data_IF_470392905419
#
_entry.id   IF_470392905419
#
_cell.length_a   1.000
_cell.length_b   1.000
_cell.length_c   1.000
_cell.angle_alpha   90.00
_cell.angle_beta   90.00
_cell.angle_gamma   90.00
#
_symmetry.space_group_name_H-M   'P 1'
#
loop_
_entity.id
_entity.type
_entity.pdbx_description
1 polymer ?
#
# COMPACT_ATOMS: atom_id res chain seq x y z
N UNK A 1 -57.28 -19.12 -42.94
CA UNK A 1 -57.42 -20.52 -42.77
C UNK A 1 -56.83 -20.93 -41.72
N UNK A 2 -57.37 -21.07 -40.63
CA UNK A 2 -56.07 -21.83 -39.01
C UNK A 2 -55.24 -21.16 -38.58
N UNK A 3 -55.17 -20.55 -37.61
CA UNK A 3 -54.66 -21.13 -35.96
C UNK A 3 -52.82 -21.50 -35.87
N UNK A 4 -52.68 -21.86 -34.97
CA UNK A 4 -52.25 -20.84 -33.66
C UNK A 4 -51.24 -20.64 -32.66
N UNK A 5 -50.52 -20.14 -32.24
CA UNK A 5 -50.08 -19.93 -30.99
C UNK A 5 -48.24 -20.20 -30.91
N UNK A 6 -47.37 -19.48 -30.77
CA UNK A 6 -47.00 -18.89 -29.23
C UNK A 6 -46.84 -17.89 -29.03
N UNK A 7 -47.09 -17.11 -28.17
CA UNK A 7 -46.48 -16.14 -26.98
C UNK A 7 -45.55 -16.52 -26.53
N UNK A 8 -44.36 -15.74 -26.52
CA UNK A 8 -43.17 -15.64 -25.49
C UNK A 8 -42.16 -14.32 -25.61
N UNK A 9 -42.58 -13.69 -24.62
CA UNK A 9 -42.76 -12.13 -23.60
C UNK A 9 -41.36 -12.72 -23.31
N UNK A 10 -39.97 -11.68 -24.33
CA UNK A 10 -38.72 -11.78 -23.63
C UNK A 10 -38.72 -10.26 -23.14
N UNK A 11 -39.07 -9.85 -22.41
CA UNK A 11 -38.74 -8.95 -21.47
C UNK A 11 -37.08 -8.11 -21.46
N UNK A 12 -36.33 -7.73 -22.13
CA UNK A 12 -35.16 -6.99 -21.69
C UNK A 12 -35.44 -6.30 -20.29
N UNK A 13 -35.06 -6.74 -19.31
CA UNK A 13 -34.74 -6.35 -17.99
C UNK A 13 -33.06 -5.56 -17.88
N UNK A 14 -33.67 -4.16 -18.49
CA UNK A 14 -32.20 -3.07 -18.38
C UNK A 14 -32.18 -3.35 -16.82
N UNK A 15 -30.93 -3.85 -16.33
CA UNK A 15 -30.75 -3.85 -15.05
C UNK A 15 -30.29 -2.04 -14.96
N UNK A 16 -30.98 -1.52 -14.14
CA UNK A 16 -30.76 -0.06 -14.05
C UNK A 16 -29.54 0.56 -12.73
N UNK A 17 -28.74 1.53 -13.03
CA UNK A 17 -27.77 1.70 -12.28
C UNK A 17 -28.40 1.84 -10.58
N UNK A 18 -29.59 2.15 -10.45
CA UNK A 18 -30.45 1.67 -9.14
C UNK A 18 -30.33 0.63 -8.21
N UNK A 19 -30.68 0.12 -9.33
CA UNK A 19 -30.79 -1.69 -9.26
C UNK A 19 -29.62 -2.15 -8.12
N UNK A 20 -28.36 -1.40 -8.46
CA UNK A 20 -26.84 -2.09 -7.76
C UNK A 20 -26.28 -1.63 -6.22
N UNK A 21 -27.22 -0.70 -6.21
CA UNK A 21 -26.79 0.23 -4.83
C UNK A 21 -27.75 -0.14 -3.50
N UNK A 22 -28.61 -1.06 -3.99
CA UNK A 22 -29.78 -1.80 -2.95
C UNK A 22 -29.00 -3.32 -2.40
N UNK A 23 -28.65 -4.11 -3.17
CA UNK A 23 -28.06 -5.25 -3.20
C UNK A 23 -26.56 -5.63 -2.44
N UNK A 24 -26.16 -5.07 -0.98
CA UNK A 24 -24.86 -5.03 -0.07
C UNK A 24 -25.02 -5.01 1.10
N UNK A 25 -25.79 -4.43 1.80
CA UNK A 25 -26.06 -4.81 3.08
C UNK A 25 -26.71 -6.60 3.29
N UNK A 26 -25.75 -7.31 4.56
CA UNK A 26 -25.79 -8.34 5.34
C UNK A 26 -25.50 -9.71 4.87
N UNK A 27 -24.58 -9.80 4.89
CA UNK A 27 -24.27 -11.77 5.68
C UNK A 27 -22.68 -11.65 5.50
N UNK A 28 -21.99 -11.44 6.69
CA UNK A 28 -21.93 -12.39 7.72
C UNK A 28 -21.90 -12.12 8.92
N UNK A 29 -22.67 -12.35 9.59
CA UNK A 29 -22.93 -12.71 11.19
C UNK A 29 -23.18 -13.83 11.19
N UNK A 30 -22.71 -14.93 11.14
CA UNK A 30 -22.05 -16.24 11.53
C UNK A 30 -22.45 -15.78 13.13
N UNK A 31 -22.83 -17.36 13.70
CA UNK A 31 -22.46 -17.58 15.54
C UNK A 31 -21.35 -17.51 14.98
N UNK A 32 -20.79 -16.93 16.68
CA UNK A 32 -19.52 -17.00 16.88
C UNK A 32 -19.11 -18.54 17.43
N UNK A 33 -18.87 -19.19 16.62
CA UNK A 33 -18.01 -20.41 17.80
C UNK A 33 -17.03 -20.01 18.25
N UNK A 34 -17.03 -19.89 19.64
CA UNK A 34 -15.70 -19.95 19.73
C UNK A 34 -14.88 -21.06 19.78
N UNK A 35 -13.79 -20.51 18.84
CA UNK A 35 -12.70 -21.73 18.49
C UNK A 35 -12.24 -21.76 19.57
N UNK A 36 -12.14 -23.02 20.57
CA UNK A 36 -11.73 -23.49 21.88
C UNK A 36 -10.02 -23.11 21.04
N UNK A 37 -9.14 -22.58 21.77
CA UNK A 37 -7.91 -21.55 21.38
C UNK A 37 -7.30 -22.90 21.09
N UNK A 38 -7.38 -22.47 19.71
CA UNK A 38 -5.99 -23.09 18.92
C UNK A 38 -4.49 -22.32 19.61
N UNK A 39 -3.47 -22.86 20.14
CA UNK A 39 -2.34 -21.91 21.02
C UNK A 39 -1.63 -21.05 19.44
N UNK A 40 -2.29 -19.68 19.94
CA UNK A 40 -1.87 -18.67 18.67
C UNK A 40 -0.20 -18.85 18.63
N UNK A 41 -0.08 -19.62 17.88
CA UNK A 41 1.70 -19.98 17.33
C UNK A 41 2.38 -18.19 17.14
N UNK A 42 3.32 -17.54 18.46
CA UNK A 42 3.83 -16.12 17.92
C UNK A 42 4.65 -16.62 16.89
N UNK A 43 4.53 -15.57 15.58
CA UNK A 43 5.70 -16.11 14.51
C UNK A 43 6.92 -16.08 15.16
N UNK A 44 7.48 -16.51 14.38
CA UNK A 44 8.91 -16.06 14.22
C UNK A 44 9.89 -16.10 13.41
N UNK A 45 10.40 -14.73 13.32
CA UNK A 45 10.75 -14.21 11.91
C UNK A 45 12.53 -14.52 11.77
N UNK A 46 12.93 -14.27 10.64
CA UNK A 46 14.69 -14.95 10.47
C UNK A 46 15.38 -13.77 10.47
N UNK A 47 14.60 -12.48 10.73
CA UNK A 47 15.15 -10.83 11.13
C UNK A 47 14.01 -10.13 11.71
N UNK A 48 13.83 -8.68 11.27
CA UNK A 48 13.19 -7.54 12.13
C UNK A 48 12.08 -7.85 10.88
N UNK A 49 11.18 -8.40 11.10
CA UNK A 49 10.28 -8.05 10.30
C UNK A 49 9.35 -6.66 9.24
N UNK A 50 9.53 -5.80 9.89
CA UNK A 50 9.30 -4.56 9.38
C UNK A 50 10.24 -3.59 9.01
N UNK A 51 11.57 -4.41 7.74
CA UNK A 51 12.42 -4.17 7.80
C UNK A 51 11.84 -3.13 6.39
N UNK A 52 11.12 -2.90 5.41
CA UNK A 52 10.55 -1.64 4.81
C UNK A 52 9.84 -0.79 5.68
N UNK A 53 9.93 -0.65 7.10
CA UNK A 53 9.50 0.32 7.59
C UNK A 53 8.14 0.81 8.06
N UNK A 54 7.49 1.96 7.82
CA UNK A 54 5.63 2.28 8.42
C UNK A 54 5.21 3.30 7.20
N UNK A 55 4.28 3.44 6.81
CA UNK A 55 3.82 4.74 5.80
C UNK A 55 2.04 4.87 6.40
N UNK A 56 1.68 6.11 5.83
CA UNK A 56 0.50 6.16 6.07
C UNK A 56 -0.13 7.21 4.83
N UNK A 57 -1.18 7.37 4.55
CA UNK A 57 -1.70 7.81 3.47
C UNK A 57 -3.44 8.05 3.46
N UNK A 58 -3.50 8.93 1.92
CA UNK A 58 -4.85 8.90 1.83
C UNK A 58 -6.40 9.42 2.86
N UNK A 59 -5.82 10.28 3.72
CA UNK A 59 -6.23 10.83 4.93
C UNK A 59 -7.42 11.78 3.87
N UNK A 60 -8.19 11.27 5.35
CA UNK A 60 -9.93 12.11 4.84
C UNK A 60 -9.79 13.17 6.39
N UNK A 61 -11.08 13.67 6.39
CA UNK A 61 -11.39 14.41 7.76
C UNK A 61 -11.33 13.42 9.25
N UNK A 62 -11.48 12.21 9.25
CA UNK A 62 -12.36 11.21 10.20
C UNK A 62 -11.44 10.03 10.05
N UNK A 63 -10.67 9.81 8.88
CA UNK A 63 -9.79 8.53 8.96
C UNK A 63 -8.17 8.73 8.03
N UNK A 64 -7.31 7.68 7.94
CA UNK A 64 -5.87 7.31 7.57
C UNK A 64 -5.83 6.58 6.96
N UNK A 65 -5.27 5.78 6.07
CA UNK A 65 -4.71 4.70 6.11
C UNK A 65 -3.52 4.41 6.37
N UNK A 66 -3.09 3.35 6.96
CA UNK A 66 -1.70 2.98 7.76
C UNK A 66 -0.89 1.67 6.64
N UNK A 67 -0.01 1.53 6.53
CA UNK A 67 0.63 0.61 5.77
C UNK A 67 1.87 -0.03 6.76
N UNK A 68 2.29 -1.13 6.36
CA UNK A 68 3.39 -1.85 6.84
C UNK A 68 3.79 -2.89 5.83
N UNK A 69 4.80 -3.69 5.70
CA UNK A 69 4.71 -5.20 5.01
C UNK A 69 5.75 -5.96 6.21
N UNK A 70 5.72 -7.75 6.49
CA UNK A 70 6.68 -8.59 6.63
C UNK A 70 7.32 -8.77 5.73
N UNK A 71 8.41 -8.47 6.24
CA UNK A 71 9.68 -8.58 5.06
C UNK A 71 10.96 -9.10 5.75
N UNK A 72 11.25 -10.04 6.90
CA UNK A 72 12.64 -10.03 7.51
C UNK A 72 13.36 -10.76 6.35
N UNK A 73 13.34 -10.90 5.25
CA UNK A 73 14.40 -11.06 3.82
C UNK A 73 14.05 -9.90 2.80
N UNK A 74 14.24 -8.66 2.51
CA UNK A 74 13.30 -8.26 2.15
C UNK A 74 13.61 -8.21 0.57
N UNK A 75 14.68 -8.55 0.45
CA UNK A 75 15.23 -8.66 -1.18
C UNK A 75 15.09 -10.22 -1.31
N UNK A 76 14.46 -11.13 -0.97
CA UNK A 76 14.22 -12.78 -1.21
C UNK A 76 13.11 -12.87 -0.95
N UNK A 77 12.49 -11.66 -2.24
CA UNK A 77 10.76 -12.22 -1.57
C UNK A 77 10.09 -12.00 -0.67
N UNK A 78 10.90 -11.03 0.48
CA UNK A 78 10.55 -10.89 1.63
C UNK A 78 11.09 -12.42 2.75
N UNK A 79 10.68 -13.22 2.77
CA UNK A 79 11.68 -13.66 4.28
C UNK A 79 10.50 -14.76 4.47
N UNK A 80 8.66 -14.45 4.05
CA UNK A 80 8.05 -14.90 4.81
C UNK A 80 7.34 -16.60 4.47
N UNK A 81 6.62 -17.42 5.00
CA UNK A 81 6.11 -18.83 4.91
C UNK A 81 4.78 -18.29 4.21
N UNK A 82 4.65 -19.53 3.65
CA UNK A 82 2.93 -19.70 3.23
C UNK A 82 1.79 -18.91 4.02
N UNK A 83 1.68 -18.89 5.15
CA UNK A 83 1.19 -18.47 6.38
C UNK A 83 0.25 -17.30 6.17
N UNK A 84 -0.40 -16.98 6.73
CA UNK A 84 -1.28 -15.91 6.90
C UNK A 84 -1.00 -15.86 8.32
N UNK A 85 -0.46 -14.06 8.95
CA UNK A 85 0.53 -13.64 9.88
C UNK A 85 -0.61 -12.51 10.88
N UNK A 86 -0.79 -12.85 12.10
CA UNK A 86 -1.65 -11.71 12.43
C UNK A 86 -0.23 -10.60 13.37
N UNK A 87 -1.30 -9.22 12.82
CA UNK A 87 -0.24 -7.61 12.95
C UNK A 87 -1.08 -7.07 13.33
N UNK A 88 -1.29 -6.51 14.85
CA UNK A 88 -1.86 -5.93 15.48
C UNK A 88 -1.47 -4.06 15.36
N UNK A 89 -2.01 -3.54 15.53
CA UNK A 89 -2.10 -1.68 14.78
C UNK A 89 -2.37 -1.14 16.48
N UNK A 90 -1.74 -0.04 16.11
CA UNK A 90 -2.39 0.91 17.49
C UNK A 90 -2.21 2.38 16.70
N UNK A 91 -3.62 3.51 17.20
CA UNK A 91 -3.28 4.92 16.73
C UNK A 91 -3.45 5.78 18.12
N UNK A 92 -2.31 6.42 18.37
CA UNK A 92 -2.43 7.45 19.88
C UNK A 92 -2.45 8.91 19.47
N UNK A 93 -2.91 9.82 20.22
CA UNK A 93 -2.47 11.00 20.64
C UNK A 93 -1.05 11.67 20.74
N UNK A 94 0.07 11.08 21.03
CA UNK A 94 1.25 11.55 21.70
C UNK A 94 1.99 10.12 20.88
N UNK A 95 3.43 10.85 20.48
CA UNK A 95 4.30 10.22 20.11
C UNK A 95 4.75 8.55 21.32
N UNK A 96 4.63 8.99 22.46
CA UNK A 96 5.71 7.87 23.18
C UNK A 96 4.14 6.74 23.44
N UNK A 97 2.98 6.62 22.81
CA UNK A 97 1.69 5.80 22.04
C UNK A 97 1.41 5.26 23.99
N UNK A 98 1.08 6.61 24.86
CA UNK A 98 0.46 6.20 25.95
C UNK A 98 -1.20 6.39 25.94
N UNK A 99 -1.24 7.86 25.05
CA UNK A 99 -3.11 7.70 24.69
C UNK A 99 -3.24 7.28 23.56
N UNK A 100 -3.82 5.42 23.57
CA UNK A 100 -3.90 5.14 22.31
C UNK A 100 -5.31 5.31 22.08
N UNK A 101 -5.87 5.47 21.29
CA UNK A 101 -6.96 6.12 20.62
C UNK A 101 -8.16 4.81 19.96
N UNK A 102 -6.85 4.62 18.62
CA UNK A 102 -7.89 3.02 18.26
C UNK A 102 -7.02 2.04 18.06
N UNK A 103 -7.19 1.06 18.18
CA UNK A 103 -5.79 -0.30 17.83
C UNK A 103 -6.85 -1.43 17.32
N UNK A 104 -6.39 -2.53 16.63
CA UNK A 104 -7.02 -3.28 16.20
C UNK A 104 -5.90 -4.86 15.48
N UNK A 105 -6.24 -5.57 14.81
CA UNK A 105 -4.94 -6.93 14.02
C UNK A 105 -6.17 -6.53 12.55
N UNK A 106 -5.22 -7.00 11.83
CA UNK A 106 -4.87 -6.53 10.43
C UNK A 106 -4.57 -7.99 9.95
N UNK A 107 -4.62 -9.15 9.45
CA UNK A 107 -4.08 -10.18 8.80
C UNK A 107 -3.04 -10.39 7.90
N UNK A 108 -1.70 -10.00 7.61
CA UNK A 108 -0.74 -9.94 6.52
C UNK A 108 -0.83 -11.26 5.64
N UNK A 109 -1.41 -11.30 4.87
CA UNK A 109 -1.73 -12.67 3.78
C UNK A 109 -0.27 -12.94 2.95
N UNK A 110 -0.05 -14.49 1.91
CA UNK A 110 0.88 -14.05 1.72
C UNK A 110 0.55 -14.23 0.11
N UNK A 111 -0.79 -13.81 -0.33
CA UNK A 111 -0.90 -13.93 -1.57
C UNK A 111 -0.71 -11.86 -2.18
N UNK A 112 -0.85 -11.10 -0.95
CA UNK A 112 -0.85 -9.93 -0.80
C UNK A 112 0.79 -9.60 -0.47
N UNK A 113 2.11 -10.71 -0.37
CA UNK A 113 3.00 -10.65 0.12
C UNK A 113 3.41 -10.19 1.66
N UNK A 114 2.04 -10.65 2.21
CA UNK A 114 2.39 -9.97 3.63
C UNK A 114 2.83 -8.78 4.18
N UNK A 115 1.74 -7.67 3.03
CA UNK A 115 1.71 -6.54 3.08
C UNK A 115 0.22 -6.29 4.10
N UNK A 116 0.22 -4.93 5.02
CA UNK A 116 -0.80 -4.55 5.80
C UNK A 116 -1.20 -3.31 4.96
N UNK A 117 -2.54 -3.41 4.91
CA UNK A 117 -3.38 -2.23 4.52
C UNK A 117 -4.55 -1.99 5.63
N UNK A 118 -4.82 -0.81 6.71
CA UNK A 118 -5.89 -0.41 7.68
C UNK A 118 -6.28 1.07 7.42
N UNK A 119 -7.53 0.84 6.77
CA UNK A 119 -8.57 2.18 7.37
C UNK A 119 -8.56 2.87 8.39
N UNK A 120 -8.30 3.18 9.21
CA UNK A 120 -8.63 3.93 10.87
C UNK A 120 -9.24 4.83 10.48
N UNK A 121 -10.84 4.96 10.90
CA UNK A 121 -11.88 5.69 10.73
C UNK A 121 -11.84 6.24 12.14
N UNK A 122 -13.33 7.32 12.00
CA UNK A 122 -13.10 7.81 13.37
C UNK A 122 -12.48 8.60 14.34
N UNK A 123 -11.30 9.20 13.47
CA UNK A 123 -10.54 10.10 14.28
C UNK A 123 -11.23 11.77 14.12
N UNK A 124 -10.61 12.36 14.82
CA UNK A 124 -11.09 13.89 15.06
C UNK A 124 -10.17 14.34 14.26
N UNK A 125 -10.62 15.52 13.46
CA UNK A 125 -10.23 16.24 12.14
C UNK A 125 -9.03 17.03 12.36
N UNK A 126 -8.44 17.35 11.32
CA UNK A 126 -7.27 18.04 11.20
C UNK A 126 -6.23 18.37 12.56
N UNK A 127 -5.80 16.44 12.88
CA UNK A 127 -5.06 16.29 13.99
C UNK A 127 -4.16 15.24 13.45
N UNK A 128 -2.82 15.71 14.35
CA UNK A 128 -1.86 14.51 13.86
C UNK A 128 -1.59 13.37 15.08
N UNK A 129 -1.58 12.28 14.60
CA UNK A 129 -1.96 11.16 15.53
C UNK A 129 -0.18 10.58 15.36
N UNK A 130 0.16 9.06 15.92
CA UNK A 130 0.90 8.64 15.83
C UNK A 130 0.68 7.17 15.92
N UNK A 131 1.16 6.21 15.17
CA UNK A 131 0.83 4.78 14.92
C UNK A 131 1.68 3.79 14.85
N UNK A 132 1.70 2.50 15.10
CA UNK A 132 3.03 1.63 15.43
C UNK A 132 2.04 0.17 14.66
N UNK A 133 3.13 -0.50 14.08
CA UNK A 133 2.19 -1.90 14.11
C UNK A 133 3.19 -3.10 15.08
N UNK A 134 2.66 -4.68 15.41
CA UNK A 134 3.57 -5.79 16.36
C UNK A 134 2.87 -6.64 15.81
N UNK A 135 3.53 -7.84 15.26
CA UNK A 135 3.57 -8.78 14.98
C UNK A 135 5.05 -9.66 16.05
N UNK A 136 4.75 -10.91 16.12
CA UNK A 136 5.73 -12.01 16.87
C UNK A 136 6.62 -11.81 17.77
N UNK A 137 5.98 -10.49 18.91
CA UNK A 137 6.85 -10.10 19.68
C UNK A 137 7.80 -9.14 19.49
N UNK A 138 7.78 -8.35 18.21
CA UNK A 138 8.52 -7.13 17.27
C UNK A 138 7.22 -6.11 17.26
N UNK A 139 8.24 -5.14 17.13
CA UNK A 139 7.35 -3.61 16.87
C UNK A 139 8.06 -2.92 15.98
N UNK A 140 7.42 -2.41 15.17
CA UNK A 140 7.78 -1.49 14.31
C UNK A 140 8.31 0.02 15.00
N UNK A 141 8.92 0.44 14.12
CA UNK A 141 9.03 1.92 14.29
C UNK A 141 7.46 2.72 14.55
N UNK A 142 7.97 3.50 15.35
CA UNK A 142 6.47 4.88 15.19
C UNK A 142 6.48 5.77 13.89
N UNK A 143 5.50 5.54 13.22
CA UNK A 143 5.03 6.49 12.22
C UNK A 143 4.07 7.58 12.93
N UNK A 144 3.78 8.93 12.17
CA UNK A 144 3.49 10.17 12.08
C UNK A 144 2.46 10.26 11.37
N UNK A 145 1.29 10.61 11.20
CA UNK A 145 0.09 10.94 10.13
C UNK A 145 -0.94 11.81 10.86
N UNK A 146 -1.81 12.74 9.76
CA UNK A 146 -2.79 13.43 10.36
C UNK A 146 -4.24 13.33 9.23
N UNK A 147 -5.00 13.83 10.05
CA UNK A 147 -6.23 13.76 9.81
C UNK A 147 -6.77 15.21 8.55
N UNK A 148 -7.01 15.07 7.47
CA UNK A 148 -7.52 16.49 6.86
C UNK A 148 -8.67 17.35 7.73
N UNK A 149 -8.70 18.88 7.31
CA UNK A 149 -9.70 19.47 8.01
C UNK A 149 -11.20 18.75 7.68
N UNK A 150 -12.16 19.08 8.01
CA UNK A 150 -13.50 19.18 7.55
C UNK A 150 -13.97 19.85 6.32
N UNK A 151 -14.35 18.97 4.98
CA UNK A 151 -14.34 20.35 3.97
C UNK A 151 -15.34 21.59 4.26
N UNK A 152 -14.95 22.72 3.77
CA UNK A 152 -15.27 24.13 4.30
C UNK A 152 -14.84 24.46 5.27
N UNK A 153 -13.69 23.99 6.11
CA UNK A 153 -12.99 24.46 6.97
C UNK A 153 -12.29 25.71 6.89
N UNK A 154 -11.80 26.71 7.33
CA UNK A 154 -11.18 27.66 7.31
C UNK A 154 -9.77 27.15 7.43
N UNK A 155 -8.86 27.14 6.80
CA UNK A 155 -7.83 26.60 6.40
C UNK A 155 -6.58 27.46 6.31
N UNK A 156 -5.90 27.59 7.51
CA UNK A 156 -5.11 28.65 7.89
C UNK A 156 -3.45 29.11 6.49
N UNK A 157 -3.05 27.67 6.66
CA UNK A 157 -1.72 27.03 5.59
C UNK A 157 -2.10 26.25 5.85
N UNK A 158 -1.56 25.12 4.64
CA UNK A 158 -1.53 24.19 3.95
C UNK A 158 -0.05 23.83 3.48
N UNK A 159 1.25 22.98 4.23
CA UNK A 159 2.22 22.51 3.92
C UNK A 159 2.45 21.49 2.79
N UNK A 160 2.93 21.74 2.00
CA UNK A 160 3.15 20.33 0.92
C UNK A 160 4.08 19.96 0.22
N UNK A 161 4.91 18.91 -0.17
CA UNK A 161 5.91 18.85 -0.61
C UNK A 161 5.51 17.77 -1.87
N UNK A 162 5.80 18.13 -2.79
CA UNK A 162 5.89 16.82 -3.81
C UNK A 162 6.97 15.93 -4.73
N UNK A 163 7.03 14.82 -5.18
CA UNK A 163 8.25 14.11 -5.21
C UNK A 163 7.96 13.06 -6.51
N UNK A 164 9.15 13.22 -7.34
CA UNK A 164 8.78 11.86 -8.26
C UNK A 164 10.36 11.75 -8.92
N UNK A 165 10.28 10.23 -9.93
CA UNK A 165 11.92 10.03 -10.31
C UNK A 165 13.24 9.81 -9.57
N UNK A 166 12.89 8.59 -8.99
CA UNK A 166 13.73 8.67 -7.42
C UNK A 166 14.59 7.51 -8.16
N UNK A 167 15.10 7.42 -9.61
CA UNK A 167 15.65 5.95 -9.91
C UNK A 167 17.03 5.83 -8.92
N UNK A 168 17.34 4.65 -8.59
CA UNK A 168 17.77 4.24 -7.02
C UNK A 168 19.15 4.20 -7.48
N UNK A 169 19.56 3.88 -8.90
CA UNK A 169 21.01 4.08 -9.21
C UNK A 169 21.65 5.35 -9.74
N UNK A 170 20.91 6.38 -9.87
CA UNK A 170 21.41 7.49 -10.12
C UNK A 170 21.72 8.45 -8.99
N UNK A 171 21.45 8.32 -7.84
CA UNK A 171 22.35 8.91 -6.77
C UNK A 171 21.43 8.42 -5.63
N UNK A 172 21.52 8.80 -3.93
CA UNK A 172 20.97 8.72 -2.70
C UNK A 172 19.85 9.91 -2.74
N UNK A 173 18.75 9.18 -1.96
CA UNK A 173 17.93 9.76 -1.40
C UNK A 173 18.01 10.94 -0.26
N UNK A 174 19.08 11.54 -0.74
CA UNK A 174 19.13 12.62 0.24
C UNK A 174 18.09 13.75 0.17
N UNK A 175 17.64 13.85 -1.20
CA UNK A 175 16.38 14.83 -1.35
C UNK A 175 15.47 14.74 0.09
N UNK A 176 14.86 13.57 0.55
CA UNK A 176 14.11 12.97 1.26
C UNK A 176 14.67 13.67 2.66
N UNK A 177 15.99 13.04 2.97
CA UNK A 177 16.34 13.94 4.09
C UNK A 177 16.11 15.47 4.49
N UNK A 178 16.34 16.14 3.23
CA UNK A 178 15.78 17.52 3.02
C UNK A 178 14.76 18.03 3.50
N UNK A 179 13.74 17.40 2.93
CA UNK A 179 11.86 17.08 2.87
C UNK A 179 11.73 16.96 4.71
N UNK A 180 12.49 16.02 5.22
CA UNK A 180 12.47 15.76 6.43
C UNK A 180 12.41 17.14 7.90
N UNK A 181 13.65 17.89 7.15
CA UNK A 181 13.53 19.47 7.59
C UNK A 181 12.54 20.40 7.57
N UNK A 182 11.61 19.98 7.07
CA UNK A 182 10.24 20.78 6.73
C UNK A 182 9.40 20.08 7.68
N UNK A 183 7.87 20.79 8.33
CA UNK A 183 6.85 19.83 8.96
C UNK A 183 5.61 20.19 8.05
N UNK A 184 5.76 19.22 7.24
CA UNK A 184 4.91 19.20 5.92
C UNK A 184 3.32 18.55 6.54
N UNK A 185 2.16 19.21 6.06
CA UNK A 185 0.72 18.43 6.39
C UNK A 185 0.54 16.88 5.37
N UNK A 186 1.36 17.22 4.32
CA UNK A 186 1.36 15.96 3.52
C UNK A 186 2.26 15.87 2.47
N UNK A 187 2.88 14.96 1.77
CA UNK A 187 3.69 14.59 0.54
C UNK A 187 2.37 13.85 -0.29
N UNK A 188 2.84 14.20 -1.69
CA UNK A 188 2.13 13.68 -3.13
C UNK A 188 3.64 12.97 -3.81
N UNK A 189 3.39 11.75 -4.00
CA UNK A 189 4.22 11.16 -4.93
C UNK A 189 3.62 11.09 -6.72
N UNK A 190 4.48 11.85 -7.20
CA UNK A 190 3.95 11.98 -8.82
C UNK A 190 4.19 10.89 -9.74
N UNK A 191 4.63 9.47 -9.49
CA UNK A 191 5.05 8.02 -10.16
C UNK A 191 6.57 8.64 -10.13
N UNK A 192 7.06 7.32 -10.76
CA UNK A 192 8.39 7.18 -10.98
C UNK A 192 9.14 6.09 -9.82
N UNK A 193 8.23 5.86 -8.56
CA UNK A 193 8.47 5.27 -7.48
C UNK A 193 9.77 4.28 -7.30
N UNK A 194 9.52 3.92 -8.32
CA UNK A 194 10.67 2.75 -8.84
C UNK A 194 11.09 2.78 -10.22
N UNK A 195 12.25 2.11 -10.62
CA UNK A 195 12.36 1.90 -12.21
C UNK A 195 12.56 0.18 -12.54
N UNK A 196 12.05 -0.02 -13.34
CA UNK A 196 11.56 -1.64 -13.97
C UNK A 196 13.43 -1.67 -14.74
N UNK A 197 14.53 -1.37 -15.07
CA UNK A 197 16.14 -1.67 -16.00
C UNK A 197 16.40 -2.81 -14.96
N UNK A 198 17.31 -3.53 -15.58
CA UNK A 198 18.26 -3.95 -15.12
C UNK A 198 19.68 -3.01 -14.51
N UNK A 199 20.32 -3.96 -13.28
CA UNK A 199 21.22 -2.92 -12.84
C UNK A 199 22.31 -2.95 -13.28
N UNK A 200 23.31 -1.46 -13.43
CA UNK A 200 24.18 -1.04 -14.48
C UNK A 200 25.58 -0.60 -13.81
N UNK A 201 26.86 -1.68 -13.67
CA UNK A 201 27.53 -1.00 -12.84
C UNK A 201 28.41 0.54 -12.73
N UNK A 202 29.18 0.78 -12.31
CA UNK A 202 29.35 2.57 -12.52
C UNK A 202 28.54 3.35 -11.94
N UNK A 203 27.38 3.17 -11.38
CA UNK A 203 26.39 3.91 -10.88
C UNK A 203 26.71 4.40 -9.39
N UNK A 204 25.91 5.12 -8.26
CA UNK A 204 26.45 5.28 -7.34
C UNK A 204 25.69 3.82 -6.32
N UNK A 205 24.21 3.63 -6.83
CA UNK A 205 23.97 2.11 -6.40
C UNK A 205 23.65 1.35 -7.82
N UNK A 206 23.08 0.30 -7.08
CA UNK A 206 22.87 -1.10 -8.31
C UNK A 206 21.94 -1.45 -7.88
N UNK A 207 20.95 -1.09 -9.32
CA UNK A 207 19.50 -2.66 -8.99
C UNK A 207 20.16 -4.09 -8.82
N UNK A 208 18.85 -4.83 -8.35
CA UNK A 208 19.59 -6.28 -8.31
C UNK A 208 18.97 -6.99 -9.48
N UNK A 209 19.71 -7.78 -10.21
CA UNK A 209 19.46 -8.50 -11.07
C UNK A 209 18.67 -8.37 -12.90
N UNK A 210 18.31 -8.86 -13.76
CA UNK A 210 18.09 -7.92 -15.01
C UNK A 210 16.51 -6.78 -14.59
N UNK A 211 16.26 -6.50 -15.87
CA UNK A 211 15.18 -6.12 -15.99
C UNK A 211 13.90 -6.74 -15.47
N UNK A 212 13.01 -5.97 -14.46
CA UNK A 212 12.04 -6.68 -13.63
C UNK A 212 10.44 -6.87 -15.04
N UNK A 213 10.04 -8.33 -14.32
CA UNK A 213 8.72 -9.04 -15.44
C UNK A 213 7.73 -9.39 -14.49
N UNK A 214 8.73 -10.36 -13.52
CA UNK A 214 7.57 -11.42 -12.69
C UNK A 214 6.93 -10.38 -11.52
N UNK A 215 5.69 -11.17 -10.40
CA UNK A 215 5.70 -10.64 -9.03
C UNK A 215 7.21 -10.26 -8.35
N UNK A 216 7.75 -11.40 -8.36
CA UNK A 216 8.67 -11.32 -7.45
C UNK A 216 9.32 -11.00 -7.25
N UNK A 217 9.63 -9.83 -9.15
CA UNK A 217 10.75 -9.14 -9.50
C UNK A 217 10.17 -7.51 -8.83
N UNK A 218 8.84 -7.35 -9.31
CA UNK A 218 8.56 -5.74 -8.53
C UNK A 218 8.56 -5.94 -7.45
N UNK A 219 8.30 -6.97 -6.59
CA UNK A 219 8.25 -7.14 -5.17
C UNK A 219 9.58 -6.99 -4.21
N UNK A 220 10.67 -7.23 -5.18
CA UNK A 220 12.18 -6.73 -4.74
C UNK A 220 12.50 -5.60 -4.83
N UNK A 221 12.22 -5.08 -6.00
CA UNK A 221 12.73 -3.61 -6.66
C UNK A 221 11.75 -2.70 -5.60
N UNK A 222 10.55 -3.32 -5.62
CA UNK A 222 9.93 -2.18 -4.55
C UNK A 222 10.73 -2.15 -2.86
N UNK A 223 10.88 -3.01 -2.56
CA UNK A 223 11.44 -3.59 -1.16
C UNK A 223 12.86 -3.06 -1.36
N UNK A 224 13.67 -3.24 -2.27
CA UNK A 224 15.11 -2.49 -2.47
C UNK A 224 14.72 -0.53 -2.40
N UNK A 225 13.81 -0.38 -2.78
CA UNK A 225 13.30 1.14 -2.89
C UNK A 225 13.31 1.75 -1.72
N UNK A 226 12.54 0.58 -0.76
CA UNK A 226 11.70 0.75 0.49
C UNK A 226 13.01 0.77 1.34
N UNK A 227 14.29 0.49 1.28
CA UNK A 227 14.87 -0.41 1.97
C UNK A 227 15.95 1.09 2.65
N UNK A 228 16.29 2.06 1.57
CA UNK A 228 16.07 3.20 2.20
C UNK A 228 15.99 4.06 3.29
N UNK A 229 17.11 4.64 4.10
CA UNK A 229 16.50 4.79 5.31
C UNK A 229 15.87 6.54 4.85
N UNK A 230 15.98 7.42 4.62
CA UNK A 230 15.81 8.73 4.22
C UNK A 230 14.59 8.65 3.68
N UNK A 231 13.85 7.48 2.80
CA UNK A 231 12.61 7.11 2.11
C UNK A 231 12.07 7.02 3.60
N UNK A 232 12.20 5.84 4.14
CA UNK A 232 11.75 5.12 5.24
C UNK A 232 11.32 6.16 6.36
N UNK A 233 12.13 6.79 6.75
CA UNK A 233 12.01 8.21 7.51
C UNK A 233 10.78 9.09 7.31
N UNK A 234 10.87 9.74 5.42
CA UNK A 234 9.67 10.18 5.31
C UNK A 234 8.27 10.08 5.43
N UNK A 235 8.44 8.46 4.95
CA UNK A 235 7.06 7.32 5.28
C UNK A 235 6.41 7.74 6.16
N UNK A 236 7.25 7.44 7.32
CA UNK A 236 7.11 7.20 8.80
C UNK A 236 6.27 8.57 9.42
N UNK A 237 7.34 9.48 8.84
CA UNK A 237 6.82 11.20 9.59
C UNK A 237 5.62 11.82 8.72
N UNK A 238 5.36 11.69 7.80
CA UNK A 238 3.97 12.38 6.37
C UNK A 238 3.38 10.97 6.46
N UNK A 239 1.85 11.81 5.98
CA UNK A 239 0.83 11.29 5.10
C UNK A 239 1.66 11.28 3.69
N UNK A 240 1.58 10.32 2.86
CA UNK A 240 1.49 10.05 1.18
C UNK A 240 0.21 10.18 0.60
N UNK A 241 0.52 11.10 -0.44
CA UNK A 241 -1.41 10.40 -1.71
C UNK A 241 -0.19 10.17 -2.63
N UNK A 242 -0.19 9.12 -3.25
CA UNK A 242 0.32 8.20 -4.06
C UNK A 242 -0.10 8.53 -5.43
N UNK A 243 0.51 8.48 -6.59
CA UNK A 243 0.21 7.82 -7.89
C UNK A 243 1.37 7.52 -8.74
N UNK A 244 1.87 6.27 -9.48
CA UNK A 244 2.18 6.18 -10.67
C UNK A 244 2.78 6.85 -11.73
N UNK A 245 3.45 6.93 -12.24
CA UNK A 245 3.81 7.07 -13.47
C UNK A 245 3.94 5.44 -14.45
N UNK A 246 4.97 5.64 -15.65
CA UNK A 246 5.54 4.82 -16.43
C UNK A 246 6.35 3.77 -15.66
N UNK A 247 7.50 3.50 -15.23
CA UNK A 247 8.51 3.47 -14.66
C UNK A 247 7.98 2.35 -13.76
N UNK A 248 6.93 2.68 -12.76
CA UNK A 248 6.41 1.57 -12.00
C UNK A 248 6.01 0.49 -12.91
N UNK A 249 5.73 0.05 -14.53
CA UNK A 249 5.44 -0.61 -15.16
C UNK A 249 7.09 -0.81 -15.94
N UNK A 250 6.85 -0.16 -16.77
CA UNK A 250 7.84 -0.33 -18.29
C UNK A 250 7.82 1.25 -18.65
N UNK A 251 8.78 1.72 -18.96
CA UNK A 251 9.44 3.14 -19.78
C UNK A 251 8.08 3.52 -20.68
N UNK A 252 7.64 4.71 -20.75
CA UNK A 252 6.59 5.18 -22.15
C UNK A 252 5.08 4.44 -22.10
N UNK A 253 5.05 3.36 -21.32
CA UNK A 253 4.17 2.37 -21.68
C UNK A 253 2.75 3.32 -21.90
N UNK A 254 1.77 2.96 -22.68
CA UNK A 254 0.47 3.24 -23.19
C UNK A 254 -1.10 2.49 -23.02
N UNK A 255 -1.57 2.62 -21.82
CA UNK A 255 -2.35 1.05 -21.72
C UNK A 255 -1.58 -0.02 -22.33
N UNK A 256 -2.50 -1.08 -22.87
CA UNK A 256 -1.65 -2.10 -23.60
C UNK A 256 -0.57 -2.16 -24.26
N UNK A 257 0.02 -0.85 -24.34
CA UNK A 257 0.94 -0.96 -25.37
C UNK A 257 2.21 -0.74 -24.86
N UNK A 258 3.74 -1.49 -25.03
CA UNK A 258 4.51 -1.46 -24.02
C UNK A 258 5.72 -0.59 -24.88
N UNK A 259 7.16 -0.50 -24.18
CA UNK A 259 8.13 0.81 -25.12
C UNK A 259 8.46 -0.22 -26.14
N UNK A 260 8.80 -1.71 -26.22
CA UNK A 260 9.30 -2.39 -27.21
C UNK A 260 8.79 -2.91 -28.00
N UNK A 261 7.03 -2.95 -27.77
CA UNK A 261 6.12 -3.39 -28.46
C UNK A 261 5.94 -5.08 -28.62
N UNK A 262 6.39 -5.28 -27.43
CA UNK A 262 5.58 -6.51 -26.85
C UNK A 262 4.41 -6.86 -27.05
N UNK A 263 3.69 -8.08 -27.18
CA UNK A 263 2.50 -8.47 -26.98
C UNK A 263 1.72 -7.86 -26.54
N UNK A 264 0.48 -7.46 -26.62
CA UNK A 264 -0.60 -6.79 -25.65
C UNK A 264 -0.86 -7.61 -24.55
N UNK A 265 -1.30 -9.04 -24.81
CA UNK A 265 -1.35 -9.80 -23.74
C UNK A 265 -0.14 -9.80 -22.63
N UNK A 266 0.73 -10.22 -23.52
CA UNK A 266 1.81 -10.47 -22.50
C UNK A 266 2.47 -8.72 -21.41
N UNK A 267 2.31 -7.86 -22.37
CA UNK A 267 2.19 -6.92 -21.75
C UNK A 267 1.53 -6.46 -20.33
N UNK A 268 0.17 -6.68 -21.16
CA UNK A 268 -1.21 -6.61 -19.79
C UNK A 268 -0.73 -7.77 -18.62
N UNK A 269 0.17 -8.81 -18.50
CA UNK A 269 0.36 -9.96 -17.82
C UNK A 269 1.50 -9.10 -16.77
N UNK A 270 2.63 -8.35 -17.16
CA UNK A 270 3.70 -7.65 -16.90
C UNK A 270 2.66 -6.07 -15.86
N UNK A 271 2.17 -5.72 -16.50
CA UNK A 271 1.10 -4.81 -15.74
C UNK A 271 -0.15 -5.08 -14.88
N UNK A 272 0.19 -6.19 -14.93
CA UNK A 272 -0.98 -6.76 -13.61
C UNK A 272 -0.34 -6.94 -12.15
N UNK A 273 0.71 -7.72 -12.62
CA UNK A 273 1.80 -8.01 -11.70
C UNK A 273 2.34 -6.92 -10.79
N UNK A 274 2.73 -5.88 -11.73
CA UNK A 274 3.46 -4.55 -11.50
C UNK A 274 2.42 -3.71 -10.86
N UNK A 275 0.99 -3.33 -10.77
CA UNK A 275 0.28 -2.90 -10.27
C UNK A 275 -0.45 -3.81 -8.88
N UNK A 276 -0.15 -4.80 -8.73
CA UNK A 276 -0.21 -5.48 -7.25
C UNK A 276 0.67 -5.36 -7.06
N UNK A 277 2.28 -5.26 -6.64
CA UNK A 277 3.40 -5.28 -6.55
C UNK A 277 3.54 -3.79 -5.68
N UNK A 278 2.89 -2.69 -6.71
CA UNK A 278 3.00 -1.30 -5.92
C UNK A 278 1.55 -1.04 -5.09
N UNK A 279 0.47 -1.70 -5.20
CA UNK A 279 -0.72 -1.87 -4.17
C UNK A 279 -0.34 -2.30 -2.81
N UNK A 280 0.81 -3.56 -3.18
CA UNK A 280 1.23 -4.13 -1.85
C UNK A 280 2.47 -3.33 -1.56
N UNK A 281 3.24 -2.19 -1.74
CA UNK A 281 3.88 -1.09 -1.19
C UNK A 281 3.55 -0.13 -1.00
N UNK A 282 2.38 0.50 -1.15
CA UNK A 282 1.68 2.01 -0.89
C UNK A 282 0.57 1.54 -0.09
#
# INVERSE_FOLDING_TARGET
>A
MTDRIWDTDRQRRRLSRRSFLAGGVALMAGPAVPLIGQPRQTPRFAGPPFSLGVASGDPTSDSVMLWTRLAPVPLEGGGMGDEAVEVNWAVATDERMTRVVQRGTSVARPDLGHAVHVEVTGLEPDRWYWYRFRSGGEASRVGRTRTFPVAGSAVRQLKMAFASCQHYETGYFTAYRHMLEDDLDVVFHLGDYIYEYEGRDGRARKHTGDEIELLSDYRNRHALYKLDPDLQEAHARFPFIVTWDDHEVDNNYAASISEDGLPAELFERRRRVAYQAYYEHM
#
